data_IF_819723157217
#
_entry.id   IF_819723157217
#
_cell.length_a   1.000
_cell.length_b   1.000
_cell.length_c   1.000
_cell.angle_alpha   90.00
_cell.angle_beta   90.00
_cell.angle_gamma   90.00
#
_symmetry.space_group_name_H-M   'P 1'
#
loop_
_entity.id
_entity.type
_entity.pdbx_description
1 polymer ?
#
# COMPACT_ATOMS: atom_id res chain seq x y z
N UNK A 1 -62.73 -6.37 -59.49
CA UNK A 1 -63.22 -6.02 -58.45
C UNK A 1 -63.90 -7.54 -57.96
N UNK A 2 -62.82 -7.79 -57.16
CA UNK A 2 -62.45 -9.43 -56.42
C UNK A 2 -61.72 -10.03 -57.46
N UNK A 3 -61.67 -11.42 -57.49
CA UNK A 3 -61.21 -11.91 -56.22
C UNK A 3 -59.86 -12.68 -56.01
N UNK A 4 -59.84 -13.29 -54.76
CA UNK A 4 -59.20 -14.46 -54.06
C UNK A 4 -57.82 -15.17 -54.09
N UNK A 5 -57.61 -16.10 -53.25
CA UNK A 5 -57.08 -16.84 -52.91
C UNK A 5 -55.12 -16.51 -52.45
N UNK A 6 -54.63 -17.28 -51.48
CA UNK A 6 -54.59 -18.06 -50.39
C UNK A 6 -53.68 -18.42 -49.43
N UNK A 7 -53.99 -19.17 -48.38
CA UNK A 7 -53.21 -20.50 -47.36
C UNK A 7 -52.33 -19.89 -46.99
N UNK A 8 -51.77 -20.04 -45.41
CA UNK A 8 -52.68 -20.54 -44.26
C UNK A 8 -52.03 -21.10 -43.37
N UNK A 9 -52.77 -20.85 -41.62
CA UNK A 9 -52.35 -21.74 -40.59
C UNK A 9 -50.50 -21.86 -40.24
N UNK A 10 -50.49 -22.14 -38.82
CA UNK A 10 -51.38 -22.24 -37.53
C UNK A 10 -50.83 -22.45 -36.62
N UNK A 11 -51.14 -22.57 -35.24
CA UNK A 11 -50.26 -23.37 -33.85
C UNK A 11 -49.31 -22.13 -33.12
N UNK A 12 -49.76 -22.17 -31.51
CA UNK A 12 -50.56 -22.83 -30.83
C UNK A 12 -50.74 -22.09 -29.53
N UNK A 13 -51.65 -22.58 -28.89
CA UNK A 13 -51.80 -21.94 -27.70
C UNK A 13 -50.97 -22.68 -25.95
N UNK A 14 -50.64 -21.84 -25.61
CA UNK A 14 -50.20 -22.88 -24.63
C UNK A 14 -49.50 -21.73 -23.37
N UNK A 15 -49.54 -21.57 -21.71
CA UNK A 15 -50.73 -21.02 -20.63
C UNK A 15 -49.81 -19.86 -19.96
N UNK A 16 -50.96 -18.98 -19.49
CA UNK A 16 -50.85 -18.06 -18.51
C UNK A 16 -49.25 -18.92 -17.10
N UNK A 17 -48.31 -17.78 -17.39
CA UNK A 17 -47.30 -17.91 -16.27
C UNK A 17 -47.72 -16.53 -15.08
N UNK A 18 -48.32 -17.17 -14.33
CA UNK A 18 -48.43 -16.13 -13.09
C UNK A 18 -47.46 -14.99 -12.65
N UNK A 19 -47.17 -13.68 -12.50
CA UNK A 19 -46.35 -13.11 -11.97
C UNK A 19 -46.23 -13.14 -10.39
N UNK A 20 -44.68 -14.48 -10.62
CA UNK A 20 -44.15 -14.29 -9.36
C UNK A 20 -44.02 -12.80 -8.49
N UNK A 21 -44.21 -12.67 -7.19
CA UNK A 21 -44.25 -11.37 -6.27
C UNK A 21 -42.63 -10.69 -6.61
N UNK A 22 -42.58 -9.77 -7.39
CA UNK A 22 -41.53 -8.91 -7.13
C UNK A 22 -41.19 -8.56 -6.23
N UNK A 23 -40.44 -9.27 -5.18
CA UNK A 23 -39.62 -8.72 -3.92
C UNK A 23 -39.62 -6.89 -4.16
N UNK A 24 -39.92 -6.59 -3.08
CA UNK A 24 -39.71 -4.65 -2.90
C UNK A 24 -38.71 -4.44 -3.09
N UNK A 25 -37.88 -4.37 -4.52
CA UNK A 25 -36.87 -3.38 -4.35
C UNK A 25 -36.85 -2.09 -3.43
N UNK A 26 -36.51 -2.73 -2.23
CA UNK A 26 -36.43 -2.17 -0.92
C UNK A 26 -35.33 -0.96 -1.48
N UNK A 27 -35.40 0.27 -1.62
CA UNK A 27 -33.93 1.35 -2.03
C UNK A 27 -33.03 0.91 -0.96
N UNK A 28 -32.06 0.43 -1.99
CA UNK A 28 -30.46 -0.38 -0.93
C UNK A 28 -29.98 0.33 -0.14
N UNK A 29 -30.01 1.70 0.31
CA UNK A 29 -29.58 2.27 1.20
C UNK A 29 -30.03 2.96 2.04
N UNK A 30 -32.05 2.25 2.37
CA UNK A 30 -32.63 3.15 3.28
C UNK A 30 -32.09 2.89 4.99
N UNK A 31 -31.73 3.41 5.67
CA UNK A 31 -31.89 3.29 7.19
C UNK A 31 -32.68 3.18 8.04
N UNK A 32 -32.76 2.31 9.08
CA UNK A 32 -33.68 2.42 9.83
C UNK A 32 -33.41 3.32 10.94
N UNK A 33 -35.46 4.07 10.86
CA UNK A 33 -35.67 5.10 11.07
C UNK A 33 -35.01 5.56 12.92
N UNK A 34 -34.66 4.27 13.48
CA UNK A 34 -34.19 4.25 15.11
C UNK A 34 -32.63 4.39 14.90
N UNK A 35 -31.99 4.26 13.61
CA UNK A 35 -30.79 4.18 13.60
C UNK A 35 -30.03 5.53 14.46
N UNK A 36 -29.08 5.62 15.92
CA UNK A 36 -28.51 6.60 16.18
C UNK A 36 -27.67 7.78 15.48
N UNK A 37 -27.46 8.93 15.83
CA UNK A 37 -26.80 10.22 15.19
C UNK A 37 -25.39 9.47 15.00
N UNK A 38 -25.20 8.43 15.98
CA UNK A 38 -24.15 8.36 15.41
C UNK A 38 -23.29 6.99 15.01
N UNK A 39 -24.07 6.15 14.15
CA UNK A 39 -24.11 5.23 12.93
C UNK A 39 -24.52 6.03 11.75
N UNK A 40 -25.27 7.14 11.93
CA UNK A 40 -25.50 7.90 10.35
C UNK A 40 -24.56 8.85 10.56
N UNK A 41 -23.72 9.01 11.48
CA UNK A 41 -22.41 9.96 10.77
C UNK A 41 -21.20 8.80 10.27
N UNK A 42 -20.84 7.41 11.14
CA UNK A 42 -20.25 6.77 11.03
C UNK A 42 -20.55 6.38 9.32
N UNK A 43 -21.81 5.83 8.68
CA UNK A 43 -22.18 5.60 7.49
C UNK A 43 -21.55 6.87 6.55
N UNK A 44 -21.56 8.02 6.61
CA UNK A 44 -21.35 9.12 6.43
C UNK A 44 -19.74 9.09 6.21
N UNK A 45 -18.95 8.79 6.79
CA UNK A 45 -17.66 8.56 7.48
C UNK A 45 -16.78 7.23 6.83
N UNK A 46 -17.67 5.99 6.43
CA UNK A 46 -17.49 5.11 5.85
C UNK A 46 -17.55 5.63 3.91
N UNK A 47 -18.39 5.90 3.52
CA UNK A 47 -19.12 6.47 2.26
C UNK A 47 -17.79 7.23 1.79
N UNK A 48 -17.03 8.46 2.37
CA UNK A 48 -16.22 9.33 2.27
C UNK A 48 -15.11 8.45 2.21
N UNK A 49 -14.60 7.67 3.04
CA UNK A 49 -13.49 6.71 3.34
C UNK A 49 -13.19 5.99 2.03
N UNK A 50 -14.26 5.44 2.09
CA UNK A 50 -14.44 4.31 0.29
C UNK A 50 -14.11 5.20 -1.18
N UNK A 51 -14.34 6.30 -1.26
CA UNK A 51 -14.20 7.37 -2.27
C UNK A 51 -12.95 8.11 -2.33
N UNK A 52 -12.75 8.43 -0.97
CA UNK A 52 -11.04 8.98 -0.96
C UNK A 52 -9.99 8.23 -0.84
N UNK A 53 -10.07 6.66 -0.30
CA UNK A 53 -9.20 5.44 -0.37
C UNK A 53 -9.36 5.41 -2.43
N UNK A 54 -10.26 5.57 -3.00
CA UNK A 54 -10.21 4.94 -4.17
C UNK A 54 -9.98 6.51 -5.35
N UNK A 55 -9.54 7.60 -4.46
CA UNK A 55 -9.20 9.01 -4.98
C UNK A 55 -7.27 8.86 -4.98
N UNK A 56 -7.15 8.23 -3.63
CA UNK A 56 -5.92 8.34 -3.11
C UNK A 56 -4.90 7.35 -3.96
N UNK A 57 -5.83 5.86 -4.58
CA UNK A 57 -5.15 4.65 -5.47
C UNK A 57 -5.20 5.45 -7.09
N UNK A 58 -6.37 6.42 -7.10
CA UNK A 58 -6.29 6.65 -8.90
C UNK A 58 -5.18 7.95 -9.07
N UNK A 59 -4.90 8.80 -7.80
CA UNK A 59 -3.60 9.70 -7.98
C UNK A 59 -2.09 9.06 -7.73
N UNK A 60 -1.98 7.72 -7.36
CA UNK A 60 -1.13 7.47 -7.17
C UNK A 60 -0.37 7.52 -5.78
N UNK A 61 -1.31 8.00 -4.76
CA UNK A 61 -0.57 8.67 -3.32
C UNK A 61 -1.04 7.35 -2.43
N UNK A 62 0.22 7.03 -2.01
CA UNK A 62 0.33 5.82 -1.13
C UNK A 62 -0.72 6.30 0.11
N UNK A 63 -2.17 5.47 0.44
CA UNK A 63 -3.27 5.99 1.21
C UNK A 63 -2.77 5.44 2.89
N UNK A 64 -1.97 6.16 3.23
CA UNK A 64 -1.51 6.26 4.80
C UNK A 64 -2.80 7.03 5.56
N UNK A 65 -2.76 6.26 7.02
CA UNK A 65 -3.91 6.97 7.46
C UNK A 65 -4.07 8.48 7.93
N UNK A 66 -3.13 9.19 7.72
CA UNK A 66 -2.95 10.32 7.48
C UNK A 66 -3.65 11.25 6.52
N UNK A 67 -3.07 10.86 5.10
CA UNK A 67 -3.77 11.38 3.58
C UNK A 67 -5.29 10.73 3.80
N UNK A 68 -5.75 9.76 4.05
CA UNK A 68 -6.95 9.27 4.30
C UNK A 68 -7.84 9.87 5.01
N UNK A 69 -7.35 10.49 6.49
CA UNK A 69 -7.99 11.43 7.28
C UNK A 69 -8.18 12.77 6.12
N UNK A 70 -6.82 13.03 6.24
CA UNK A 70 -7.53 14.25 5.26
C UNK A 70 -8.42 14.52 4.04
N UNK A 71 -8.59 13.51 3.51
CA UNK A 71 -9.58 13.20 2.18
C UNK A 71 -10.91 13.05 2.89
N UNK A 72 -10.87 12.22 3.92
CA UNK A 72 -12.27 11.89 4.93
C UNK A 72 -12.74 13.28 5.48
N UNK A 73 -12.10 14.26 6.23
CA UNK A 73 -12.58 15.09 6.86
C UNK A 73 -12.70 16.12 6.01
N UNK A 74 -12.16 16.37 4.61
CA UNK A 74 -11.98 17.12 3.79
C UNK A 74 -13.61 17.18 2.84
N UNK A 75 -14.40 16.13 2.80
CA UNK A 75 -15.28 15.27 2.51
C UNK A 75 -16.79 15.57 3.09
N UNK A 76 -16.45 15.23 4.66
CA UNK A 76 -17.53 14.93 5.17
C UNK A 76 -17.43 15.91 6.56
N UNK A 77 -16.85 17.60 6.29
CA UNK A 77 -16.58 18.31 7.32
C UNK A 77 -16.55 17.92 8.61
N UNK A 78 -16.08 16.91 9.38
CA UNK A 78 -16.41 15.62 10.41
C UNK A 78 -14.53 15.43 10.78
N UNK A 79 -14.47 15.02 12.03
CA UNK A 79 -13.58 15.09 12.03
C UNK A 79 -13.69 13.03 12.35
N UNK A 80 -12.11 12.51 11.73
CA UNK A 80 -11.94 11.45 11.04
C UNK A 80 -10.68 10.82 11.92
N UNK A 81 -11.72 9.93 13.14
CA UNK A 81 -10.53 9.53 14.13
C UNK A 81 -9.80 8.09 14.16
N UNK A 82 -9.06 7.43 14.59
CA UNK A 82 -8.17 6.03 14.85
C UNK A 82 -9.75 5.12 15.02
N UNK A 83 -10.31 5.68 16.11
CA UNK A 83 -11.94 5.05 16.89
C UNK A 83 -12.73 4.54 15.86
N UNK A 84 -13.14 5.41 14.71
CA UNK A 84 -14.15 5.99 14.22
C UNK A 84 -13.59 4.36 12.72
N UNK A 85 -12.39 4.10 12.29
CA UNK A 85 -11.72 3.10 11.80
C UNK A 85 -11.85 1.97 12.57
N UNK A 86 -11.78 1.99 13.51
CA UNK A 86 -12.06 0.43 14.39
C UNK A 86 -13.75 0.10 14.40
N UNK A 87 -14.44 1.22 14.25
CA UNK A 87 -15.98 0.67 14.26
C UNK A 87 -16.01 0.14 13.24
N UNK A 88 -15.69 1.34 12.13
CA UNK A 88 -15.86 0.51 10.33
C UNK A 88 -15.64 -0.76 10.35
N UNK A 89 -14.30 -1.32 10.96
CA UNK A 89 -13.92 -2.37 10.86
C UNK A 89 -14.51 -3.51 11.58
N UNK A 90 -15.07 -3.09 12.52
CA UNK A 90 -15.98 -3.77 13.59
C UNK A 90 -17.31 -4.61 12.97
N UNK A 91 -17.59 -3.34 12.21
CA UNK A 91 -19.34 -3.68 11.16
C UNK A 91 -18.70 -4.39 9.97
N UNK A 92 -17.88 -4.63 9.47
CA UNK A 92 -17.26 -4.52 8.40
C UNK A 92 -15.94 -5.47 8.17
N UNK A 93 -15.50 -6.59 9.13
CA UNK A 93 -14.55 -7.20 9.44
C UNK A 93 -13.78 -7.88 7.73
N UNK A 94 -12.68 -7.50 7.80
CA UNK A 94 -11.72 -8.10 5.86
C UNK A 94 -11.99 -6.75 5.17
N UNK A 95 -12.71 -5.63 5.18
CA UNK A 95 -12.72 -4.75 4.43
C UNK A 95 -11.53 -4.12 3.74
N UNK A 96 -10.71 -4.16 4.46
CA UNK A 96 -9.33 -3.40 4.23
C UNK A 96 -8.16 -4.12 5.20
N UNK A 97 -7.10 -3.94 4.37
CA UNK A 97 -6.13 -4.31 5.04
C UNK A 97 -4.94 -3.17 5.23
N UNK A 98 -4.80 -3.61 6.95
CA UNK A 98 -4.17 -2.75 6.80
C UNK A 98 -2.61 -2.96 7.74
N UNK A 99 -1.24 -1.97 7.03
CA UNK A 99 -0.07 -2.54 6.96
C UNK A 99 0.61 -1.27 7.42
N UNK A 100 1.83 -1.60 8.17
CA UNK A 100 2.78 -0.69 8.77
C UNK A 100 3.77 -0.39 7.67
N UNK A 101 4.34 0.50 6.81
CA UNK A 101 5.21 0.79 6.33
C UNK A 101 6.12 2.19 6.30
N UNK A 102 7.30 1.33 6.19
CA UNK A 102 8.87 2.51 6.29
C UNK A 102 7.93 4.13 5.74
N UNK A 103 8.49 5.30 5.61
CA UNK A 103 7.67 6.86 5.09
C UNK A 103 9.15 6.37 3.73
N UNK A 104 9.03 6.42 2.37
CA UNK A 104 9.78 6.04 1.61
C UNK A 104 9.67 7.24 0.21
N UNK A 105 8.23 7.65 0.40
CA UNK A 105 7.68 8.81 -1.03
C UNK A 105 7.60 10.32 -0.60
N UNK A 106 6.37 10.45 0.59
CA UNK A 106 5.97 11.89 0.97
C UNK A 106 7.32 12.38 1.59
N UNK A 107 7.80 11.50 2.76
CA UNK A 107 9.10 12.11 3.20
C UNK A 107 9.84 12.82 2.73
N UNK A 108 10.32 12.36 1.60
CA UNK A 108 11.09 12.45 0.91
C UNK A 108 10.95 14.16 0.04
N UNK A 109 9.69 14.24 -0.01
CA UNK A 109 8.80 15.46 -0.98
C UNK A 109 9.25 16.69 0.08
N UNK A 110 8.25 16.13 1.44
CA UNK A 110 7.86 16.66 2.68
C UNK A 110 9.66 17.70 3.41
N UNK A 111 11.00 16.85 3.25
CA UNK A 111 12.14 17.01 3.53
C UNK A 111 12.88 17.98 2.91
N UNK A 112 12.31 17.35 1.46
CA UNK A 112 13.00 18.79 0.09
C UNK A 112 12.28 20.27 0.33
N UNK A 113 11.49 20.28 1.17
CA UNK A 113 10.75 21.65 1.08
C UNK A 113 11.02 22.47 2.53
N UNK A 114 11.71 21.63 4.10
CA UNK A 114 11.47 22.08 5.03
C UNK A 114 13.30 22.05 5.31
N UNK A 115 13.91 21.98 4.52
CA UNK A 115 15.21 22.76 4.33
C UNK A 115 16.16 22.19 4.70
N UNK A 116 17.74 22.47 3.53
CA UNK A 116 19.28 22.04 3.92
C UNK A 116 19.53 20.94 3.07
N UNK A 117 20.63 21.75 1.81
CA UNK A 117 21.17 20.81 0.79
C UNK A 117 21.86 19.60 1.16
N UNK A 118 21.91 19.13 2.48
CA UNK A 118 22.64 18.06 3.01
C UNK A 118 21.95 16.69 2.21
N UNK A 119 22.29 15.67 1.67
CA UNK A 119 22.05 14.69 1.22
C UNK A 119 21.93 13.49 2.25
N UNK A 120 23.00 13.90 3.17
CA UNK A 120 22.84 13.17 4.65
C UNK A 120 21.68 13.54 5.82
N UNK A 121 21.44 14.73 5.90
CA UNK A 121 20.26 15.42 6.55
C UNK A 121 18.97 14.61 5.74
N UNK A 122 19.14 14.47 4.94
CA UNK A 122 17.99 14.22 4.44
C UNK A 122 17.47 12.45 4.55
N UNK A 123 18.87 11.40 4.04
CA UNK A 123 18.95 10.05 4.56
C UNK A 123 18.43 10.11 6.18
N UNK A 124 19.20 11.10 7.08
CA UNK A 124 19.03 10.50 8.14
C UNK A 124 17.47 11.50 8.98
N UNK A 125 16.64 12.34 7.97
CA UNK A 125 14.93 12.11 8.53
C UNK A 125 14.39 11.33 7.76
N UNK A 126 14.90 10.86 6.51
CA UNK A 126 13.74 9.59 6.67
C UNK A 126 14.33 8.28 6.96
N UNK A 127 15.07 8.07 7.78
CA UNK A 127 15.35 6.66 8.54
C UNK A 127 14.58 7.15 10.07
N UNK A 128 14.13 8.27 10.25
CA UNK A 128 13.82 8.87 11.37
C UNK A 128 12.38 9.15 11.65
N UNK A 129 11.61 9.09 10.35
CA UNK A 129 10.51 9.43 10.45
C UNK A 129 9.10 8.18 10.39
N UNK A 130 8.46 7.92 11.10
CA UNK A 130 7.74 7.35 11.85
C UNK A 130 6.78 6.37 10.98
N UNK A 131 6.55 5.50 11.12
CA UNK A 131 6.35 4.16 10.35
C UNK A 131 4.77 4.72 10.17
N UNK A 132 4.13 4.68 8.84
CA UNK A 132 3.21 4.72 8.13
C UNK A 132 1.91 3.45 8.17
N UNK A 133 0.99 3.70 8.84
CA UNK A 133 -0.34 3.24 8.70
C UNK A 133 -1.11 2.83 7.42
N UNK A 134 -0.92 2.17 6.30
CA UNK A 134 -1.14 2.35 5.31
C UNK A 134 -2.68 1.19 5.11
N UNK A 135 -3.17 1.81 4.14
CA UNK A 135 -5.15 1.18 4.29
C UNK A 135 -5.10 1.05 3.23
N UNK A 136 -5.46 -0.32 2.64
CA UNK A 136 -5.99 -0.55 1.33
C UNK A 136 -7.57 -1.44 1.17
N UNK A 137 -7.79 -1.22 0.18
CA UNK A 137 -9.29 -1.80 0.06
C UNK A 137 -8.87 -3.46 -0.44
N UNK A 138 -9.46 -4.50 0.41
CA UNK A 138 -9.66 -5.53 0.42
C UNK A 138 -10.97 -6.56 -0.36
N UNK A 139 -11.17 -7.32 -1.05
CA UNK A 139 -12.12 -8.03 -1.27
C UNK A 139 -12.48 -8.79 0.21
N UNK A 140 -14.10 -8.41 0.20
CA UNK A 140 -15.30 -9.13 1.25
C UNK A 140 -15.26 -10.50 1.38
N UNK A 141 -14.74 -10.85 2.92
CA UNK A 141 -14.92 -12.34 2.96
C UNK A 141 -16.30 -12.60 2.14
N UNK A 142 -16.25 -14.07 2.23
CA UNK A 142 -17.60 -15.00 1.81
C UNK A 142 -18.86 -14.71 2.81
N UNK A 143 -19.93 -14.14 2.53
CA UNK A 143 -20.84 -14.18 1.09
C UNK A 143 -20.51 -13.15 0.80
N UNK A 144 -19.56 -11.96 0.86
CA UNK A 144 -19.66 -10.45 -0.09
C UNK A 144 -18.84 -10.44 -0.79
N UNK A 145 -18.28 -11.60 -1.29
CA UNK A 145 -17.29 -11.58 -2.28
C UNK A 145 -17.09 -11.08 -3.55
N UNK A 146 -18.36 -11.24 -4.29
CA UNK A 146 -18.46 -10.47 -5.43
C UNK A 146 -18.42 -8.35 -5.49
N UNK A 147 -18.63 -8.14 -4.34
CA UNK A 147 -19.22 -6.63 -3.75
C UNK A 147 -17.86 -5.77 -4.16
N UNK A 148 -17.30 -5.55 -5.54
CA UNK A 148 -16.14 -4.61 -6.10
C UNK A 148 -16.73 -3.57 -6.05
N UNK A 149 -18.14 -3.07 -6.55
CA UNK A 149 -18.30 -1.71 -6.42
C UNK A 149 -18.84 -0.97 -5.65
N UNK A 150 -18.22 0.62 -5.43
CA UNK A 150 -18.12 1.40 -4.76
C UNK A 150 -19.76 1.58 -3.94
N UNK A 151 -20.48 1.34 -4.97
CA UNK A 151 -21.86 1.06 -4.22
C UNK A 151 -22.27 -0.25 -3.87
N UNK A 152 -22.11 -1.12 -4.33
CA UNK A 152 -22.44 -2.24 -3.64
C UNK A 152 -21.66 -2.20 -2.34
N UNK A 153 -20.66 -1.81 -1.57
CA UNK A 153 -19.84 -1.53 -0.56
C UNK A 153 -20.28 -1.03 0.15
N UNK A 154 -21.27 0.40 -0.64
CA UNK A 154 -21.79 0.77 0.59
C UNK A 154 -23.10 0.52 1.10
N UNK A 155 -24.01 -0.61 -0.03
CA UNK A 155 -24.83 -1.19 0.52
C UNK A 155 -25.00 -2.28 1.07
N UNK A 156 -23.86 -3.04 1.36
CA UNK A 156 -23.53 -4.05 2.16
C UNK A 156 -23.02 -3.40 3.62
N UNK A 157 -22.81 -2.31 3.43
CA UNK A 157 -22.05 -1.03 5.35
C UNK A 157 -23.44 -1.25 5.62
N UNK A 158 -24.54 -0.78 4.34
CA UNK A 158 -25.73 -0.03 5.09
C UNK A 158 -27.03 -1.39 5.99
N UNK A 159 -26.24 -2.55 5.40
CA UNK A 159 -27.22 -3.73 5.54
C UNK A 159 -26.80 -4.23 7.01
N UNK A 160 -25.30 -4.27 7.12
CA UNK A 160 -24.63 -4.81 8.56
C UNK A 160 -25.25 -3.73 9.84
N UNK A 161 -25.27 -2.36 9.25
CA UNK A 161 -25.58 -1.39 10.35
C UNK A 161 -26.93 -1.77 10.37
N UNK A 162 -28.27 -2.00 9.45
CA UNK A 162 -29.35 -2.32 9.68
C UNK A 162 -29.43 -3.69 10.68
N UNK A 163 -28.74 -4.57 10.32
CA UNK A 163 -28.73 -5.69 11.42
C UNK A 163 -27.99 -5.68 12.45
N UNK A 164 -26.70 -4.74 12.84
CA UNK A 164 -26.30 -4.23 14.23
C UNK A 164 -27.40 -3.79 14.84
N UNK A 165 -28.47 -2.77 14.61
CA UNK A 165 -29.64 -2.27 15.04
C UNK A 165 -30.82 -3.18 15.13
N UNK A 166 -30.96 -3.70 14.35
CA UNK A 166 -31.88 -4.77 14.36
C UNK A 166 -31.18 -5.90 15.97
N UNK A 167 -30.44 -6.22 15.85
CA UNK A 167 -29.97 -6.82 17.28
C UNK A 167 -29.81 -6.43 18.15
N UNK A 168 -29.51 -5.32 18.29
CA UNK A 168 -29.25 -4.50 19.73
C UNK A 168 -31.11 -3.97 19.89
N UNK A 169 -31.84 -3.92 19.00
CA UNK A 169 -33.37 -4.25 19.22
C UNK A 169 -33.86 -4.94 20.19
N UNK A 170 -33.44 -6.54 19.25
CA UNK A 170 -34.46 -7.36 19.66
C UNK A 170 -33.81 -7.88 21.19
N UNK A 171 -32.27 -7.75 21.80
CA UNK A 171 -31.89 -7.65 22.99
C UNK A 171 -32.56 -6.65 23.72
N UNK A 172 -32.83 -5.47 23.70
CA UNK A 172 -33.62 -4.38 24.25
C UNK A 172 -35.08 -4.95 24.93
N UNK A 173 -36.17 -5.52 23.63
CA UNK A 173 -37.28 -5.84 23.61
C UNK A 173 -37.56 -7.39 24.63
N UNK A 174 -36.56 -8.10 24.27
CA UNK A 174 -36.05 -9.46 25.43
C UNK A 174 -36.15 -8.97 26.87
N UNK A 175 -35.16 -7.93 27.27
CA UNK A 175 -35.19 -7.44 28.64
C UNK A 175 -36.11 -6.65 29.27
N UNK A 176 -36.65 -5.87 28.40
CA UNK A 176 -37.59 -5.06 28.38
C UNK A 176 -39.20 -4.95 27.47
N UNK A 177 -40.14 -6.22 27.72
CA UNK A 177 -41.54 -6.38 26.70
C UNK A 177 -42.29 -4.77 27.36
N UNK A 178 -42.41 -4.39 27.85
CA UNK A 178 -43.14 -3.27 27.54
C UNK A 178 -42.54 -2.21 27.22
N UNK A 179 -41.50 -1.80 27.02
CA UNK A 179 -40.83 -0.59 26.31
C UNK A 179 -41.42 -0.20 25.25
N UNK A 180 -41.96 1.10 25.20
CA UNK A 180 -42.31 1.76 24.09
C UNK A 180 -41.15 2.47 23.00
N UNK A 181 -41.81 2.46 21.48
CA UNK A 181 -40.76 3.14 20.71
C UNK A 181 -40.01 3.93 20.76
N UNK A 182 -40.70 4.98 21.46
CA UNK A 182 -39.58 6.53 21.57
C UNK A 182 -38.54 6.11 23.03
N UNK A 183 -38.84 5.12 23.79
CA UNK A 183 -38.07 4.85 25.06
C UNK A 183 -36.85 3.98 24.04
N UNK A 184 -37.22 2.93 23.22
CA UNK A 184 -36.30 2.05 23.08
C UNK A 184 -35.07 2.97 21.55
N UNK A 185 -35.77 4.50 21.02
CA UNK A 185 -34.57 5.23 20.47
C UNK A 185 -34.12 6.06 21.43
N UNK A 186 -34.60 6.12 22.53
CA UNK A 186 -33.57 6.70 23.63
C UNK A 186 -32.09 5.82 24.10
N UNK A 187 -32.92 4.56 24.35
CA UNK A 187 -32.05 3.48 24.82
C UNK A 187 -30.70 3.41 23.41
N UNK A 188 -31.38 3.46 22.50
CA UNK A 188 -30.10 3.06 21.47
C UNK A 188 -29.35 4.01 20.66
N UNK A 189 -29.44 5.39 21.36
CA UNK A 189 -28.60 6.51 21.50
C UNK A 189 -27.30 6.25 22.24
N UNK A 190 -27.20 5.13 23.69
CA UNK A 190 -26.72 4.79 24.38
C UNK A 190 -25.69 3.91 23.53
N UNK A 191 -26.02 3.07 22.23
CA UNK A 191 -25.71 2.11 22.15
C UNK A 191 -24.20 2.54 21.28
N UNK A 192 -22.83 2.15 22.14
CA UNK A 192 -21.59 2.20 21.37
C UNK A 192 -21.01 1.28 20.67
N UNK A 193 -20.50 1.24 19.64
CA UNK A 193 -20.32 0.28 18.29
C UNK A 193 -18.66 0.01 18.84
N UNK A 194 -18.56 -1.82 19.07
CA UNK A 194 -17.55 -2.46 19.64
C UNK A 194 -15.97 -2.14 18.96
N UNK A 195 -14.97 -1.46 19.34
CA UNK A 195 -13.66 -1.12 18.80
C UNK A 195 -12.66 -2.35 18.27
N UNK A 196 -12.64 -2.65 16.84
CA UNK A 196 -11.45 -3.87 16.67
C UNK A 196 -10.51 -2.88 16.84
N UNK A 197 -9.06 -4.04 17.39
CA UNK A 197 -7.94 -3.06 17.30
C UNK A 197 -7.52 -3.14 16.41
N UNK A 198 -6.66 -2.21 16.57
CA UNK A 198 -5.84 -1.61 15.18
C UNK A 198 -4.34 -2.55 15.24
N UNK A 199 -3.56 -3.05 14.38
CA UNK A 199 -2.18 -3.72 14.04
C UNK A 199 -1.64 -3.24 14.83
N UNK A 200 -0.85 -3.83 15.86
CA UNK A 200 0.44 -2.72 16.55
C UNK A 200 1.50 -2.83 15.89
N UNK A 201 2.34 -1.45 16.12
CA UNK A 201 3.69 -1.80 15.11
C UNK A 201 4.18 -2.60 15.33
N UNK A 202 4.88 -3.45 14.29
CA UNK A 202 5.90 -4.72 14.70
C UNK A 202 6.93 -3.87 15.14
N UNK A 203 7.67 -5.17 15.68
CA UNK A 203 8.64 -4.92 17.03
C UNK A 203 10.25 -4.41 16.27
N UNK A 204 10.11 -5.42 14.86
CA UNK A 204 11.05 -5.38 14.02
C UNK A 204 11.30 -3.43 13.11
N UNK A 205 9.93 -2.79 13.08
CA UNK A 205 10.19 -1.46 13.22
C UNK A 205 10.44 -0.34 14.59
N UNK A 206 10.19 -0.92 15.30
CA UNK A 206 10.49 -0.11 16.30
C UNK A 206 12.02 -0.41 17.31
N UNK A 207 12.64 -1.52 16.45
CA UNK A 207 14.03 -1.91 16.93
C UNK A 207 14.94 -0.94 15.64
N UNK A 208 15.19 -0.14 15.96
CA UNK A 208 16.55 1.09 15.71
C UNK A 208 17.36 0.60 17.24
N UNK A 209 17.27 -0.65 18.44
CA UNK A 209 18.15 -0.76 19.25
C UNK A 209 17.72 -2.56 19.42
N UNK A 210 18.84 -2.95 19.67
CA UNK A 210 18.83 -4.16 19.97
C UNK A 210 19.21 -5.25 18.50
N UNK A 211 20.66 -4.95 17.51
CA UNK A 211 21.48 -5.44 16.78
C UNK A 211 22.74 -5.76 17.50
N UNK A 212 22.63 -6.65 18.79
CA UNK A 212 23.59 -6.68 19.59
C UNK A 212 24.06 -8.44 19.46
N UNK A 213 23.73 -9.17 18.15
CA UNK A 213 23.54 -10.33 18.33
C UNK A 213 24.59 -11.13 17.09
N UNK A 214 25.32 -10.29 16.19
CA UNK A 214 25.56 -10.97 15.56
C UNK A 214 26.99 -10.08 14.85
N UNK A 215 28.18 -10.41 16.26
CA UNK A 215 29.55 -10.21 15.87
C UNK A 215 30.54 -11.42 16.58
N UNK A 216 30.42 -12.09 15.08
CA UNK A 216 31.65 -13.02 15.04
C UNK A 216 31.80 -13.70 14.22
N UNK A 217 33.19 -13.21 13.34
CA UNK A 217 34.02 -13.53 12.62
C UNK A 217 34.01 -12.92 11.17
N UNK A 218 35.10 -11.85 10.56
CA UNK A 218 35.78 -12.24 9.91
C UNK A 218 36.42 -10.60 9.51
N UNK A 219 37.86 -10.48 10.47
CA UNK A 219 38.95 -9.87 9.83
C UNK A 219 39.47 -10.43 8.88
N UNK A 220 39.76 -9.91 7.44
CA UNK A 220 40.45 -9.81 6.50
C UNK A 220 40.33 -8.89 4.95
N UNK A 221 40.53 -7.69 4.83
CA UNK A 221 41.13 -6.99 4.00
C UNK A 221 41.38 -5.83 4.20
N UNK A 222 42.42 -5.17 4.46
CA UNK A 222 42.53 -3.61 4.37
C UNK A 222 43.50 -3.45 3.21
N UNK A 223 43.22 -2.86 2.44
CA UNK A 223 44.19 -1.62 1.63
C UNK A 223 42.40 -1.08 0.76
N UNK A 224 42.87 0.39 1.00
CA UNK A 224 42.14 1.37 -0.16
C UNK A 224 40.83 1.83 0.77
N UNK A 225 40.81 2.24 2.22
CA UNK A 225 39.97 2.80 2.19
C UNK A 225 40.52 4.16 3.88
N UNK A 226 41.27 4.19 3.79
CA UNK A 226 42.02 4.94 4.91
C UNK A 226 41.30 5.83 5.00
N UNK A 227 41.82 7.14 3.79
CA UNK A 227 41.19 8.67 3.92
C UNK A 227 40.04 8.99 4.42
N UNK A 228 38.76 8.46 3.47
CA UNK A 228 37.48 8.66 4.16
C UNK A 228 37.16 8.14 5.56
N UNK A 229 37.51 7.12 5.43
CA UNK A 229 37.01 7.13 7.15
C UNK A 229 37.83 7.96 8.71
N UNK A 230 38.84 8.47 8.20
CA UNK A 230 39.64 9.34 9.20
C UNK A 230 39.30 10.50 9.23
N UNK A 231 38.82 11.27 8.09
CA UNK A 231 37.86 12.45 7.64
C UNK A 231 36.59 12.69 8.83
N UNK A 232 35.71 11.60 8.10
CA UNK A 232 34.47 11.59 9.23
C UNK A 232 34.35 10.87 10.27
N UNK A 233 35.63 10.79 10.55
CA UNK A 233 35.93 10.06 12.52
C UNK A 233 36.24 11.89 13.28
N UNK A 234 36.80 11.89 12.35
CA UNK A 234 37.29 14.22 13.29
C UNK A 234 36.08 14.57 13.29
N UNK A 235 35.35 14.65 11.87
CA UNK A 235 33.97 15.49 12.15
C UNK A 235 33.00 14.99 12.48
N UNK A 236 32.90 13.77 13.08
CA UNK A 236 31.99 13.14 14.55
C UNK A 236 32.37 13.50 15.37
N UNK A 237 33.80 13.50 15.96
CA UNK A 237 34.38 14.14 17.12
C UNK A 237 34.28 15.83 17.38
N UNK A 238 34.29 16.18 16.35
CA UNK A 238 33.95 18.22 16.57
C UNK A 238 32.71 18.63 16.96
N UNK A 239 31.42 17.50 16.94
CA UNK A 239 30.65 17.81 17.04
C UNK A 239 30.07 18.32 18.54
N UNK A 240 29.35 19.77 18.97
CA UNK A 240 29.40 20.14 20.20
C UNK A 240 28.28 18.94 20.99
N UNK A 241 28.94 18.83 22.10
CA UNK A 241 28.46 17.56 23.08
C UNK A 241 27.07 18.49 24.36
N UNK A 242 25.37 17.79 23.91
CA UNK A 242 24.37 18.35 24.47
C UNK A 242 24.90 18.61 25.91
N UNK A 243 24.37 19.54 26.26
CA UNK A 243 24.02 19.80 28.21
C UNK A 243 24.00 18.72 28.61
N UNK A 244 23.49 18.07 28.14
CA UNK A 244 22.29 17.21 28.98
C UNK A 244 23.56 15.27 29.59
N UNK A 245 24.53 15.97 28.45
CA UNK A 245 25.53 14.51 28.55
C UNK A 245 27.17 15.15 28.79
N UNK A 246 27.06 16.43 29.32
CA UNK A 246 28.36 17.03 29.67
C UNK A 246 28.81 16.41 31.35
N UNK A 247 27.50 15.91 31.84
CA UNK A 247 27.94 15.02 32.95
C UNK A 247 28.84 14.03 32.78
N UNK A 248 28.70 13.09 31.49
CA UNK A 248 29.58 11.90 31.50
C UNK A 248 31.24 12.45 30.74
N UNK A 249 31.64 11.21 31.22
CA UNK A 249 33.35 11.82 30.73
C UNK A 249 33.86 11.19 29.33
N UNK A 250 34.53 12.30 29.01
CA UNK A 250 34.83 13.07 27.37
C UNK A 250 35.08 11.23 26.34
N UNK A 251 35.83 10.50 27.36
CA UNK A 251 36.21 9.01 26.74
C UNK A 251 35.16 8.22 26.24
N UNK A 252 33.88 8.62 27.13
CA UNK A 252 33.04 7.29 26.84
C UNK A 252 32.11 8.25 25.76
N UNK A 253 32.37 9.14 25.67
CA UNK A 253 31.38 10.28 24.66
C UNK A 253 32.33 10.08 22.99
N UNK A 254 33.27 10.28 23.18
CA UNK A 254 34.54 9.53 22.23
C UNK A 254 34.03 8.29 21.41
N UNK A 255 34.14 6.99 22.82
CA UNK A 255 34.05 5.90 22.44
C UNK A 255 32.75 5.54 21.69
N UNK A 256 31.44 6.02 21.69
CA UNK A 256 29.91 6.23 21.55
C UNK A 256 30.12 6.64 19.95
N UNK A 257 30.32 7.99 19.60
CA UNK A 257 30.48 8.68 18.53
C UNK A 257 31.22 7.85 17.84
N UNK A 258 32.63 7.39 17.71
CA UNK A 258 33.61 5.95 17.13
C UNK A 258 32.37 5.04 16.59
N UNK A 259 31.70 4.21 17.94
CA UNK A 259 31.54 3.33 17.69
C UNK A 259 29.36 3.14 16.32
N UNK A 260 28.65 4.76 16.96
CA UNK A 260 28.26 5.05 15.96
C UNK A 260 28.05 5.31 14.53
N UNK A 261 29.38 5.86 14.27
CA UNK A 261 29.98 5.96 13.23
C UNK A 261 30.73 4.36 12.48
N UNK A 262 31.24 3.96 12.86
CA UNK A 262 31.32 2.37 12.54
C UNK A 262 30.22 2.24 11.84
N UNK A 263 28.73 1.98 12.78
CA UNK A 263 27.53 1.47 12.50
C UNK A 263 26.98 2.11 11.15
N UNK A 264 26.98 3.58 11.14
CA UNK A 264 26.50 4.10 9.96
C UNK A 264 27.23 4.06 8.89
N UNK A 265 28.90 3.76 8.65
CA UNK A 265 30.02 3.56 8.06
C UNK A 265 29.45 2.30 7.37
N UNK A 266 28.89 1.40 8.17
CA UNK A 266 28.67 -0.18 7.83
C UNK A 266 27.34 -0.41 7.12
N UNK A 267 26.06 0.44 7.76
CA UNK A 267 25.13 0.08 7.30
C UNK A 267 25.00 0.55 5.38
N UNK A 268 25.77 2.23 5.40
CA UNK A 268 25.62 2.86 4.23
C UNK A 268 27.15 1.68 2.72
N UNK A 269 27.95 1.21 3.94
CA UNK A 269 28.83 0.37 2.92
C UNK A 269 28.04 -0.67 2.37
N UNK A 270 27.46 -1.77 2.98
CA UNK A 270 26.15 -2.27 2.68
C UNK A 270 25.08 -2.32 1.17
N UNK A 271 24.34 -0.89 2.25
CA UNK A 271 23.96 -0.59 0.86
C UNK A 271 24.46 0.01 -0.62
N UNK A 272 25.97 0.53 -0.75
CA UNK A 272 26.32 0.55 -1.41
C UNK A 272 26.88 -0.07 -2.23
N UNK A 273 27.08 -1.60 -1.66
CA UNK A 273 27.60 -2.70 -2.29
C UNK A 273 26.31 -3.64 -2.94
N UNK A 274 25.29 -3.81 -2.17
CA UNK A 274 24.05 -4.00 -2.69
C UNK A 274 23.76 -2.96 -3.93
N UNK A 275 23.74 -2.07 -4.32
CA UNK A 275 23.28 -1.04 -5.79
C UNK A 275 24.39 -1.51 -6.32
N UNK A 276 25.45 -1.68 -6.41
CA UNK A 276 27.08 -2.06 -7.05
C UNK A 276 26.68 -3.50 -7.99
N UNK A 277 26.16 -4.15 -6.51
CA UNK A 277 25.77 -5.65 -7.65
C UNK A 277 24.60 -6.06 -7.81
N UNK A 278 23.62 -5.04 -7.99
CA UNK A 278 22.57 -4.71 -8.81
C UNK A 278 22.74 -4.33 -10.06
N UNK A 279 24.17 -3.18 -9.93
CA UNK A 279 24.44 -2.29 -11.17
C UNK A 279 24.88 -3.20 -11.81
N UNK A 280 25.67 -4.08 -11.24
CA UNK A 280 26.66 -5.25 -12.34
C UNK A 280 26.10 -6.53 -12.41
N UNK A 281 25.01 -6.76 -12.41
CA UNK A 281 23.88 -7.63 -12.90
C UNK A 281 23.16 -7.55 -14.02
N UNK A 282 23.14 -6.03 -13.95
CA UNK A 282 22.13 -5.73 -14.99
C UNK A 282 22.52 -6.46 -16.35
N UNK A 283 23.73 -6.03 -16.98
CA UNK A 283 24.05 -6.82 -18.33
C UNK A 283 23.45 -8.17 -19.17
N UNK A 284 23.47 -8.76 -17.52
CA UNK A 284 23.26 -10.39 -17.38
C UNK A 284 21.94 -10.30 -17.45
N UNK A 285 21.01 -9.82 -16.86
CA UNK A 285 19.45 -9.72 -16.47
C UNK A 285 19.30 -9.18 -18.05
N UNK A 286 19.74 -8.08 -18.75
CA UNK A 286 19.80 -7.70 -20.09
C UNK A 286 19.74 -9.19 -21.42
N UNK A 287 20.80 -9.75 -20.90
CA UNK A 287 21.25 -10.98 -22.13
C UNK A 287 20.20 -11.99 -22.15
N UNK A 288 19.49 -11.89 -20.65
CA UNK A 288 18.47 -13.13 -20.36
C UNK A 288 17.17 -12.88 -21.04
N UNK A 289 16.63 -11.34 -20.96
CA UNK A 289 15.48 -10.10 -21.59
C UNK A 289 15.37 -10.66 -22.79
N UNK A 290 16.68 -10.64 -23.36
CA UNK A 290 16.71 -10.81 -24.95
C UNK A 290 16.63 -11.92 -25.38
N UNK A 291 17.56 -12.79 -24.93
CA UNK A 291 17.04 -14.36 -25.50
C UNK A 291 15.85 -15.08 -24.99
N UNK A 292 14.62 -14.12 -24.28
CA UNK A 292 13.56 -14.96 -23.87
C UNK A 292 12.99 -14.32 -25.08
N UNK A 293 13.24 -12.72 -25.45
CA UNK A 293 12.13 -12.15 -26.67
C UNK A 293 12.49 -13.14 -27.71
N UNK A 294 14.07 -13.61 -28.29
CA UNK A 294 14.47 -13.93 -29.13
C UNK A 294 13.32 -15.30 -29.46
N UNK A 295 13.55 -16.28 -27.88
CA UNK A 295 12.57 -17.31 -27.93
C UNK A 295 11.48 -17.59 -28.28
N UNK A 296 10.38 -16.05 -27.76
CA UNK A 296 9.09 -16.50 -27.87
C UNK A 296 8.67 -16.11 -28.79
N UNK A 297 9.77 -15.09 -29.50
CA UNK A 297 9.42 -14.19 -30.49
C UNK A 297 8.17 -12.95 -30.05
N UNK A 298 8.06 -12.74 -28.65
CA UNK A 298 7.13 -11.85 -28.52
C UNK A 298 7.87 -10.42 -27.65
N UNK A 299 7.11 -9.64 -27.92
CA UNK A 299 7.44 -8.05 -27.02
C UNK A 299 6.90 -7.84 -26.33
N UNK A 300 5.93 -8.08 -25.79
CA UNK A 300 5.28 -7.78 -24.56
C UNK A 300 4.86 -8.94 -23.68
N UNK A 301 5.08 -8.65 -22.76
CA UNK A 301 5.03 -9.53 -21.54
C UNK A 301 4.08 -9.42 -20.36
N UNK A 302 3.81 -10.09 -19.65
CA UNK A 302 2.81 -9.71 -18.02
C UNK A 302 4.24 -9.44 -17.26
N UNK A 303 4.15 -8.44 -16.56
CA UNK A 303 5.17 -8.51 -15.81
C UNK A 303 5.37 -9.77 -14.70
N UNK A 304 4.14 -10.45 -14.28
CA UNK A 304 4.21 -11.13 -13.15
C UNK A 304 4.38 -12.76 -13.95
N UNK A 305 4.18 -13.01 -15.46
CA UNK A 305 4.63 -13.87 -16.63
C UNK A 305 6.51 -13.99 -15.95
N UNK A 306 7.09 -12.75 -16.36
CA UNK A 306 8.14 -12.11 -16.46
C UNK A 306 9.45 -12.70 -15.84
N UNK A 307 8.30 -12.16 -14.18
CA UNK A 307 8.96 -12.68 -12.90
C UNK A 307 8.95 -13.93 -12.47
N UNK A 308 8.17 -14.48 -12.82
CA UNK A 308 8.20 -15.91 -12.52
C UNK A 308 9.28 -16.74 -13.41
N UNK A 309 9.24 -16.23 -14.62
CA UNK A 309 10.75 -17.03 -15.39
C UNK A 309 11.71 -16.46 -15.30
N UNK A 310 12.14 -15.61 -14.67
CA UNK A 310 12.95 -14.96 -15.01
C UNK A 310 13.86 -15.26 -13.44
N UNK A 311 12.68 -15.64 -12.38
CA UNK A 311 12.80 -15.85 -10.75
C UNK A 311 14.01 -17.52 -10.82
N UNK A 312 13.91 -18.16 -11.82
CA UNK A 312 14.75 -19.33 -12.20
C UNK A 312 16.03 -19.09 -12.42
N UNK A 313 16.54 -18.02 -13.41
CA UNK A 313 17.73 -17.47 -14.13
C UNK A 313 18.26 -16.33 -13.69
N UNK A 314 17.63 -15.37 -12.46
CA UNK A 314 18.05 -14.29 -12.25
C UNK A 314 19.24 -14.17 -11.69
N UNK A 315 20.28 -13.65 -11.80
CA UNK A 315 21.78 -13.07 -11.31
C UNK A 315 21.73 -12.88 -9.68
N UNK A 316 20.52 -12.31 -9.25
CA UNK A 316 19.90 -12.11 -7.34
C UNK A 316 18.83 -12.92 -7.72
N UNK A 317 18.30 -13.45 -6.50
CA UNK A 317 17.01 -13.91 -6.34
C UNK A 317 16.03 -13.03 -5.77
N UNK A 318 14.82 -12.89 -6.02
CA UNK A 318 14.11 -11.99 -5.22
C UNK A 318 14.22 -10.35 -5.54
N UNK A 319 15.16 -9.61 -6.69
CA UNK A 319 15.68 -8.94 -6.67
C UNK A 319 15.25 -8.11 -8.74
N UNK A 320 14.37 -9.29 -9.19
CA UNK A 320 14.09 -8.85 -10.52
C UNK A 320 13.42 -7.82 -11.02
N UNK A 321 12.67 -7.71 -10.21
CA UNK A 321 11.70 -6.55 -9.93
C UNK A 321 12.49 -4.98 -10.11
N UNK A 322 13.23 -4.95 -8.64
CA UNK A 322 14.10 -4.00 -8.59
C UNK A 322 15.12 -3.34 -10.52
N UNK A 323 15.42 -4.64 -10.61
CA UNK A 323 16.47 -4.99 -11.72
C UNK A 323 15.70 -3.98 -13.29
N UNK A 324 14.32 -4.60 -13.28
CA UNK A 324 13.74 -4.56 -14.31
C UNK A 324 13.20 -2.95 -14.23
N UNK A 325 12.65 -2.32 -12.96
CA UNK A 325 12.62 -0.77 -12.80
C UNK A 325 13.88 -0.04 -13.34
N UNK A 326 15.07 -0.91 -12.93
CA UNK A 326 16.36 -0.11 -13.16
C UNK A 326 16.59 -0.19 -14.66
N UNK A 327 16.36 -1.17 -15.10
CA UNK A 327 16.62 -0.93 -16.82
C UNK A 327 15.81 -0.20 -17.89
N UNK A 328 14.39 0.01 -17.03
CA UNK A 328 13.77 0.99 -17.55
C UNK A 328 14.15 2.37 -17.50
N UNK A 329 14.91 2.58 -16.11
CA UNK A 329 15.40 3.97 -16.03
C UNK A 329 16.69 4.25 -16.92
N UNK A 330 17.61 2.98 -16.69
CA UNK A 330 18.50 3.36 -17.86
C UNK A 330 18.40 3.18 -19.33
N UNK A 331 17.44 2.92 -19.91
CA UNK A 331 17.15 1.89 -20.98
C UNK A 331 15.97 2.07 -21.62
N UNK A 332 15.22 3.53 -21.43
CA UNK A 332 13.75 3.66 -21.74
C UNK A 332 13.55 3.33 -23.04
N UNK A 333 14.38 3.36 -24.11
CA UNK A 333 14.31 3.06 -25.55
C UNK A 333 13.62 1.01 -26.05
N UNK A 334 14.47 1.00 -24.91
CA UNK A 334 14.60 -0.37 -25.26
C UNK A 334 13.23 -1.33 -24.51
N UNK A 335 13.16 -0.98 -23.13
CA UNK A 335 12.24 -1.29 -22.24
C UNK A 335 11.23 -0.53 -21.72
N UNK A 336 9.96 -0.47 -21.52
CA UNK A 336 8.93 0.03 -21.31
C UNK A 336 7.95 -0.14 -20.34
N UNK A 337 7.29 0.00 -19.10
CA UNK A 337 6.08 -0.78 -18.44
C UNK A 337 5.45 0.06 -18.78
N UNK A 338 3.82 -0.81 -19.25
CA UNK A 338 2.78 -0.56 -19.71
C UNK A 338 2.04 -0.74 -18.92
N UNK A 339 0.54 -0.14 -18.19
CA UNK A 339 -0.31 -0.39 -17.34
C UNK A 339 -1.71 -0.43 -18.26
N UNK A 340 -2.27 -1.67 -18.19
CA UNK A 340 -3.56 -1.93 -18.52
C UNK A 340 -4.02 -2.86 -17.99
N UNK A 341 -5.54 -2.77 -18.16
CA UNK A 341 -6.68 -3.68 -17.15
C UNK A 341 -6.07 -3.59 -15.53
N UNK A 342 -5.43 -2.93 -15.34
CA UNK A 342 -5.03 -2.97 -14.09
C UNK A 342 -3.80 -4.17 -13.71
N UNK A 343 -3.38 -4.82 -14.55
CA UNK A 343 -2.07 -5.82 -14.92
C UNK A 343 -0.43 -4.73 -14.95
N UNK A 344 0.83 -4.94 -15.04
CA UNK A 344 1.71 -4.52 -15.16
C UNK A 344 2.02 -5.67 -16.64
N UNK A 345 2.44 -5.11 -18.04
CA UNK A 345 3.22 -5.42 -18.97
C UNK A 345 4.59 -4.79 -19.41
N UNK A 346 5.38 -5.56 -19.71
CA UNK A 346 6.68 -5.39 -20.19
C UNK A 346 7.00 -5.29 -21.39
N UNK A 347 6.72 -4.02 -22.56
CA UNK A 347 7.11 -3.67 -23.69
C UNK A 347 8.34 -3.42 -24.06
N UNK A 348 8.94 -4.39 -25.02
CA UNK A 348 10.39 -4.51 -25.49
C UNK A 348 10.39 -4.06 -26.68
N UNK A 349 11.02 -2.93 -27.10
CA UNK A 349 11.18 -2.42 -28.97
C UNK A 349 12.01 -2.96 -29.62
N UNK A 350 11.26 -3.82 -30.94
CA UNK A 350 12.16 -4.45 -31.63
C UNK A 350 12.78 -3.34 -32.61
N UNK A 351 12.72 -2.23 -32.31
CA UNK A 351 13.24 -0.97 -33.29
C UNK A 351 14.89 -0.62 -33.23
N UNK A 352 15.18 -1.23 -31.49
CA UNK A 352 16.73 -0.75 -31.43
C UNK A 352 17.44 -2.37 -31.56
N UNK A 353 18.94 -1.84 -32.14
CA UNK A 353 20.02 -3.18 -32.14
C UNK A 353 20.44 -3.62 -30.98
N UNK A 354 19.73 -4.38 -30.32
CA UNK A 354 20.31 -4.65 -28.80
C UNK A 354 22.00 -4.61 -28.54
N UNK A 355 22.89 -4.27 -29.48
CA UNK A 355 24.45 -4.04 -28.88
C UNK A 355 24.28 -2.91 -28.95
N UNK A 356 23.54 -2.01 -29.03
CA UNK A 356 23.07 -0.61 -29.14
C UNK A 356 22.84 -0.19 -27.88
N UNK A 357 21.81 -1.17 -27.01
CA UNK A 357 21.36 -0.73 -25.87
C UNK A 357 22.17 -1.32 -24.78
N UNK A 358 22.64 -2.54 -25.18
CA UNK A 358 24.06 -3.01 -24.47
C UNK A 358 25.00 -1.73 -24.13
N UNK A 359 25.76 -1.13 -24.95
CA UNK A 359 26.70 -0.34 -25.18
C UNK A 359 25.72 1.23 -24.40
N UNK A 360 24.92 1.63 -24.43
CA UNK A 360 23.89 2.28 -23.68
C UNK A 360 24.25 1.89 -21.83
N UNK A 361 23.59 0.93 -21.63
CA UNK A 361 23.36 0.34 -20.70
C UNK A 361 24.83 0.29 -19.39
N UNK A 362 25.84 -0.10 -20.62
CA UNK A 362 27.09 0.20 -19.99
C UNK A 362 27.70 1.29 -19.27
N UNK A 363 27.12 2.66 -20.58
CA UNK A 363 27.68 4.04 -20.20
C UNK A 363 27.27 4.48 -19.45
N UNK A 364 25.57 3.96 -18.90
CA UNK A 364 24.98 4.46 -18.22
C UNK A 364 24.87 3.94 -16.51
N UNK A 365 25.82 2.33 -16.48
CA UNK A 365 26.16 2.11 -15.60
C UNK A 365 27.73 2.44 -15.28
N UNK A 366 28.65 2.91 -15.96
CA UNK A 366 29.54 4.01 -15.61
C UNK A 366 29.49 5.59 -15.23
N UNK A 367 28.45 5.70 -15.15
CA UNK A 367 27.95 7.37 -14.60
C UNK A 367 27.29 6.95 -13.21
N UNK A 368 26.77 5.81 -13.14
CA UNK A 368 25.75 5.54 -11.89
C UNK A 368 26.57 4.84 -10.88
N UNK A 369 27.80 3.99 -11.33
CA UNK A 369 28.65 3.84 -9.82
C UNK A 369 29.39 5.13 -9.63
#
# INVERSE_FOLDING_TARGET
MEPQEGLKTVAAAAPSESPLPSKPRVSARKLDKRTPPSLRVLIRLFSALEFGLGALTLYQHTPDFAAVKRAVESSCQTSFTPAHLQQILHLLPGAYVLQWKKSTRTARRQAQEEGGDSRQAQRQRLRQQPPLLTLRKQQLPPPDSDCESLEQRITVFYSKVNAFVAAHVAVIVKEFPSMTTDELTEALKLVEVDKTPLPKIPAEMTSGASSSLLLSMKEQSETDTFGEKSEKLEEALAKPVPRDLQTLPDWLIAKVRKQEQVHKNAADNSAKTLKRRLLSTLPQLSDQLQSLVMVTRKSVFPKSDLLRRLEARAPIKGKVEEQLYLLESLVPEWLTVIIDDGQEYVKFSTRCKYNAVKTSLRRAIAISV
#
